data_IF_544329113955
#
_entry.id   IF_544329113955
#
_cell.length_a   1.000
_cell.length_b   1.000
_cell.length_c   1.000
_cell.angle_alpha   90.00
_cell.angle_beta   90.00
_cell.angle_gamma   90.00
#
_symmetry.space_group_name_H-M   'P 1'
#
loop_
_entity.id
_entity.type
_entity.pdbx_description
1 polymer ?
#
# COMPACT_ATOMS: atom_id res chain seq x y z
N UNK A 1 18.49 -3.98 -3.63
CA UNK A 1 18.16 -3.93 -2.62
C UNK A 1 18.09 -5.05 -1.70
N UNK A 2 17.76 -6.26 -2.29
CA UNK A 2 18.42 -7.64 -1.72
C UNK A 2 19.75 -7.44 -1.01
N UNK A 3 20.80 -6.80 -1.60
CA UNK A 3 22.11 -6.92 -1.49
C UNK A 3 22.25 -6.30 -0.20
N UNK A 4 22.06 -5.32 -0.52
CA UNK A 4 21.67 -4.30 1.14
C UNK A 4 21.13 -4.69 2.29
N UNK A 5 20.28 -5.32 2.01
CA UNK A 5 18.86 -6.63 3.37
C UNK A 5 19.77 -7.08 3.86
N UNK A 6 20.65 -8.10 2.80
CA UNK A 6 21.68 -8.99 3.72
C UNK A 6 23.20 -8.77 4.11
N UNK A 7 23.66 -7.41 3.87
CA UNK A 7 24.30 -6.82 4.45
C UNK A 7 24.38 -6.36 6.21
N UNK A 8 22.84 -5.90 6.29
CA UNK A 8 22.13 -4.93 7.31
C UNK A 8 21.41 -5.95 7.77
N UNK A 9 21.04 -7.64 7.63
CA UNK A 9 21.13 -8.42 8.27
C UNK A 9 21.04 -9.47 7.71
N UNK A 10 22.47 -9.74 7.81
CA UNK A 10 22.77 -10.92 7.61
C UNK A 10 22.39 -12.15 7.95
N UNK A 11 21.87 -13.11 7.14
CA UNK A 11 21.62 -14.88 7.32
C UNK A 11 22.61 -15.66 7.80
N UNK A 12 22.30 -16.61 9.03
CA UNK A 12 23.24 -17.42 10.17
C UNK A 12 24.22 -16.49 10.42
N UNK A 13 23.75 -15.41 11.50
CA UNK A 13 23.91 -14.56 13.00
C UNK A 13 23.48 -16.02 13.67
N UNK A 14 23.87 -15.71 14.69
CA UNK A 14 23.02 -16.86 16.19
C UNK A 14 21.75 -16.19 16.72
N UNK A 15 21.25 -15.98 15.51
CA UNK A 15 19.41 -15.86 16.26
C UNK A 15 19.11 -16.61 16.96
N UNK A 16 18.16 -16.02 17.75
CA UNK A 16 17.52 -17.08 18.99
C UNK A 16 16.20 -17.67 18.37
N UNK A 17 15.42 -16.95 17.38
CA UNK A 17 14.42 -17.56 16.21
C UNK A 17 15.15 -17.87 14.97
N UNK A 18 15.05 -19.91 14.88
CA UNK A 18 15.59 -20.09 13.51
C UNK A 18 14.81 -21.23 13.04
N UNK A 19 13.83 -21.60 14.03
CA UNK A 19 13.35 -22.62 13.69
C UNK A 19 12.51 -23.00 12.25
N UNK A 20 12.14 -22.18 11.76
CA UNK A 20 12.08 -21.98 10.49
C UNK A 20 13.02 -22.40 9.53
N UNK A 21 14.20 -22.15 9.29
CA UNK A 21 15.14 -21.94 8.56
C UNK A 21 15.96 -20.64 8.48
N UNK A 22 17.06 -20.78 8.37
CA UNK A 22 18.03 -19.45 7.89
C UNK A 22 17.81 -18.36 7.98
N UNK A 23 16.55 -18.47 7.00
CA UNK A 23 16.22 -16.77 6.40
C UNK A 23 14.98 -16.66 7.33
N UNK A 24 14.72 -17.02 8.38
CA UNK A 24 13.07 -16.73 9.39
C UNK A 24 13.52 -15.71 9.83
N UNK A 25 14.54 -15.00 10.93
CA UNK A 25 14.33 -13.91 11.99
C UNK A 25 15.56 -13.12 10.68
N UNK A 26 15.79 -13.18 9.97
CA UNK A 26 16.53 -12.14 9.38
C UNK A 26 15.10 -11.83 8.32
N UNK A 27 14.59 -12.64 7.99
CA UNK A 27 12.88 -11.79 7.04
C UNK A 27 12.13 -11.05 8.43
N UNK A 28 11.84 -11.69 9.49
CA UNK A 28 11.51 -10.91 10.50
C UNK A 28 11.97 -9.38 10.71
N UNK A 29 13.29 -9.42 10.66
CA UNK A 29 13.96 -7.86 10.87
C UNK A 29 13.69 -7.80 9.56
N UNK A 30 14.02 -7.75 8.40
CA UNK A 30 13.88 -7.05 6.88
C UNK A 30 12.57 -6.64 6.95
N UNK A 31 11.59 -7.24 7.43
CA UNK A 31 10.19 -6.61 7.36
C UNK A 31 10.09 -5.51 8.31
N UNK A 32 10.29 -5.53 9.43
CA UNK A 32 10.13 -4.51 10.21
C UNK A 32 10.69 -3.53 10.10
N UNK A 33 11.94 -3.23 9.09
CA UNK A 33 12.82 -2.08 8.79
C UNK A 33 11.92 -1.50 7.63
N UNK A 34 11.42 -2.49 6.79
CA UNK A 34 10.58 -1.84 5.24
C UNK A 34 9.44 -1.63 5.98
N UNK A 35 8.49 -2.13 6.89
CA UNK A 35 7.27 -1.81 6.94
C UNK A 35 6.32 -3.01 6.13
N UNK A 36 5.24 -2.98 6.16
CA UNK A 36 4.42 -4.01 6.01
C UNK A 36 2.86 -3.46 5.34
N UNK A 37 2.60 -2.56 5.30
CA UNK A 37 1.64 -1.51 4.31
C UNK A 37 2.33 0.11 4.10
N UNK A 38 1.31 0.34 3.20
CA UNK A 38 1.95 2.15 2.50
C UNK A 38 0.56 2.73 2.42
N UNK A 39 0.71 3.72 2.18
CA UNK A 39 -0.25 4.61 2.26
C UNK A 39 -0.21 5.58 0.64
N UNK A 40 -0.87 5.43 -0.35
CA UNK A 40 -1.02 5.77 -1.34
C UNK A 40 -1.92 7.26 -1.70
N UNK A 41 -2.02 8.20 -1.86
CA UNK A 41 -2.92 9.73 -1.88
C UNK A 41 -3.03 9.03 -3.42
N UNK A 42 -4.39 9.14 -4.00
CA UNK A 42 -5.38 9.08 -5.25
C UNK A 42 -6.21 10.34 -5.47
N UNK A 43 -5.07 10.84 -6.81
CA UNK A 43 -5.94 12.20 -7.64
C UNK A 43 -6.39 11.33 -8.58
N UNK A 44 -8.05 12.07 -9.37
CA UNK A 44 -8.14 11.82 -10.31
C UNK A 44 -8.05 10.21 -10.59
N UNK A 45 -8.62 9.48 -10.08
CA UNK A 45 -8.78 8.47 -10.33
C UNK A 45 -7.42 7.74 -10.48
N UNK A 46 -6.03 8.32 -10.30
CA UNK A 46 -4.57 7.81 -10.09
C UNK A 46 -3.70 7.61 -9.05
N UNK A 47 -3.21 6.50 -8.83
CA UNK A 47 -1.83 6.55 -7.66
C UNK A 47 -1.26 7.74 -7.99
N UNK A 48 -1.50 9.10 -6.81
CA UNK A 48 -0.46 9.55 -6.83
C UNK A 48 1.27 9.23 -6.73
N UNK A 49 1.87 8.59 -7.76
CA UNK A 49 3.19 8.07 -7.80
C UNK A 49 4.24 9.33 -8.22
N UNK A 50 5.30 9.52 -7.96
CA UNK A 50 6.76 10.14 -8.66
C UNK A 50 6.95 9.26 -9.79
N UNK A 51 7.58 9.68 -10.82
CA UNK A 51 7.93 9.41 -12.04
C UNK A 51 8.84 7.49 -11.89
N UNK A 52 9.81 7.73 -10.80
CA UNK A 52 10.17 6.60 -10.50
C UNK A 52 10.21 5.85 -9.29
N UNK A 53 8.62 5.96 -8.95
CA UNK A 53 8.25 5.43 -7.46
C UNK A 53 7.76 4.00 -7.99
N UNK A 54 7.92 2.88 -7.37
CA UNK A 54 7.19 1.85 -7.59
C UNK A 54 6.44 1.10 -6.61
N UNK A 55 5.37 0.28 -6.47
CA UNK A 55 5.06 -0.46 -5.37
C UNK A 55 5.18 -1.44 -5.12
N UNK A 56 6.06 -2.09 -4.22
CA UNK A 56 6.86 -3.66 -4.22
C UNK A 56 6.27 -4.15 -3.00
N UNK A 57 6.07 -5.52 -3.44
CA UNK A 57 6.16 -6.27 -2.17
C UNK A 57 7.53 -7.23 -2.00
N UNK A 58 8.21 -6.92 -1.07
CA UNK A 58 9.17 -7.58 -0.66
C UNK A 58 8.81 -8.84 0.20
N UNK A 59 9.47 -9.76 -0.59
CA UNK A 59 9.14 -11.31 -0.15
C UNK A 59 10.88 -11.73 0.43
N UNK A 60 10.82 -11.32 1.89
CA UNK A 60 11.91 -11.83 2.71
C UNK A 60 12.62 -13.51 3.22
N UNK A 61 11.72 -14.37 2.74
CA UNK A 61 12.14 -15.90 2.78
C UNK A 61 12.23 -16.97 1.13
N UNK A 62 13.16 -17.03 1.10
CA UNK A 62 14.02 -18.01 -0.24
C UNK A 62 12.70 -18.87 -0.90
N UNK A 63 11.92 -19.79 0.42
CA UNK A 63 11.00 -20.80 0.12
C UNK A 63 9.60 -19.86 0.71
N UNK A 64 8.94 -18.80 -0.07
CA UNK A 64 7.73 -18.66 0.87
C UNK A 64 6.51 -19.35 0.08
N UNK A 65 5.50 -19.11 0.61
CA UNK A 65 4.57 -19.50 0.54
C UNK A 65 3.40 -18.35 -0.19
N UNK A 66 2.40 -18.27 -0.62
CA UNK A 66 1.57 -16.99 -1.22
C UNK A 66 1.13 -16.43 -0.53
N UNK A 67 0.84 -15.28 -0.90
CA UNK A 67 0.96 -13.74 -0.02
C UNK A 67 -0.45 -13.40 -0.11
N UNK A 68 -1.63 -12.62 0.50
CA UNK A 68 -2.67 -11.57 0.74
C UNK A 68 -2.02 -10.38 0.85
N UNK A 69 -2.55 -9.45 -0.33
CA UNK A 69 -2.40 -8.47 -0.07
C UNK A 69 -4.23 -7.40 0.52
N UNK A 70 -4.51 -6.76 1.36
CA UNK A 70 -5.27 -6.08 1.91
C UNK A 70 -5.25 -4.92 1.47
N UNK A 71 -5.96 -4.36 0.48
CA UNK A 71 -6.03 -2.47 -0.33
C UNK A 71 -7.25 -2.07 0.51
N UNK A 72 -7.44 -0.73 1.19
CA UNK A 72 -8.27 -0.41 1.76
C UNK A 72 -8.51 0.63 0.70
N UNK A 73 -9.26 1.64 -0.18
CA UNK A 73 -9.54 2.68 -0.62
C UNK A 73 -10.90 3.24 0.01
N UNK A 74 -10.27 4.41 0.25
CA UNK A 74 -11.21 5.68 0.67
C UNK A 74 -10.62 6.89 0.23
N UNK A 75 -12.12 7.78 0.09
CA UNK A 75 -12.25 8.55 -0.55
C UNK A 75 -13.56 9.00 -1.18
N UNK A 76 -14.06 10.61 -1.64
CA UNK A 76 -15.10 10.22 -2.41
C UNK A 76 -14.88 10.63 -4.28
N UNK A 77 -16.25 9.94 -4.81
CA UNK A 77 -15.89 9.84 -5.99
C UNK A 77 -15.49 11.68 -6.95
N UNK A 78 -15.10 11.78 -7.57
CA UNK A 78 -15.21 13.27 -8.35
C UNK A 78 -16.58 13.39 -8.99
N UNK A 79 -16.71 14.25 -8.38
CA UNK A 79 -18.45 14.85 -8.95
C UNK A 79 -17.98 14.86 -10.39
N UNK A 80 -18.38 14.27 -11.87
CA UNK A 80 -18.47 14.58 -12.88
C UNK A 80 -19.54 15.83 -12.64
N UNK A 81 -18.76 16.96 -13.75
CA UNK A 81 -19.45 18.48 -13.56
C UNK A 81 -20.95 18.04 -13.99
N UNK A 82 -22.11 18.59 -13.10
CA UNK A 82 -23.44 17.98 -13.37
C UNK A 82 -23.25 19.34 -14.47
N UNK A 83 -23.99 18.29 -15.72
CA UNK A 83 -24.11 19.05 -17.09
C UNK A 83 -24.78 20.64 -16.83
N UNK A 84 -24.25 21.65 -17.40
CA UNK A 84 -24.80 22.82 -17.17
C UNK A 84 -25.63 22.65 -18.69
N UNK A 85 -27.08 22.40 -17.90
CA UNK A 85 -28.51 22.57 -18.69
C UNK A 85 -29.65 21.95 -18.29
N UNK A 86 -30.52 21.74 -17.49
CA UNK A 86 -31.49 22.42 -17.42
C UNK A 86 -32.30 23.11 -16.30
N UNK A 87 -32.99 24.35 -17.39
CA UNK A 87 -33.73 25.63 -16.18
C UNK A 87 -34.84 24.45 -15.94
N UNK A 88 -35.47 24.26 -14.78
CA UNK A 88 -36.83 23.88 -14.50
C UNK A 88 -37.18 24.31 -13.13
N UNK A 89 -37.35 25.75 -12.89
CA UNK A 89 -38.44 26.61 -12.44
C UNK A 89 -38.43 26.68 -10.90
N UNK A 90 -38.19 27.63 -10.39
CA UNK A 90 -38.84 27.75 -8.67
C UNK A 90 -39.72 27.82 -8.58
N UNK A 91 -40.30 26.29 -7.58
CA UNK A 91 -41.82 26.52 -6.97
C UNK A 91 -41.54 25.60 -5.81
N UNK A 92 -41.72 25.30 -4.61
CA UNK A 92 -42.39 26.60 -3.84
C UNK A 92 -42.20 27.32 -2.55
N UNK A 93 -42.29 28.71 -2.36
CA UNK A 93 -42.67 29.46 -1.42
C UNK A 93 -44.37 28.59 -0.84
N UNK A 94 -44.26 27.90 0.69
CA UNK A 94 -44.85 27.98 1.51
C UNK A 94 -44.37 28.06 2.98
N UNK A 95 -44.45 29.51 3.35
CA UNK A 95 -44.89 29.92 4.50
C UNK A 95 -46.18 29.13 5.31
N UNK A 96 -45.79 28.71 6.36
CA UNK A 96 -47.01 28.40 7.47
C UNK A 96 -45.95 27.51 8.58
#
# INVERSE_FOLDING_TARGET
MEMMLNKIVPEGLPYRHSCEGPDDMPAHVKACFLGSSLTIPITDGKLSLGTWQGVWLCEHRDQAGSRKLVITLSGCPRETARSPLSPVSPIASTSS
#
